data_IF_827012595462
#
_entry.id   IF_827012595462
#
_cell.length_a   1.000
_cell.length_b   1.000
_cell.length_c   1.000
_cell.angle_alpha   90.00
_cell.angle_beta   90.00
_cell.angle_gamma   90.00
#
_symmetry.space_group_name_H-M   'P 1'
#
loop_
_entity.id
_entity.type
_entity.pdbx_description
1 polymer ?
#
# COMPACT_ATOMS: atom_id res chain seq x y z
N UNK A 1 -13.11 -15.52 -6.89
CA UNK A 1 -12.30 -15.52 -8.00
C UNK A 1 -10.33 -15.00 -7.72
N UNK A 2 -9.62 -15.18 -8.24
CA UNK A 2 -8.35 -14.55 -8.01
C UNK A 2 -8.07 -12.94 -7.67
N UNK A 3 -7.34 -12.03 -7.05
CA UNK A 3 -7.18 -11.37 -6.87
C UNK A 3 -5.77 -10.75 -7.49
N UNK A 4 -5.54 -10.32 -9.12
CA UNK A 4 -4.41 -10.42 -10.02
C UNK A 4 -3.68 -9.32 -10.06
N UNK A 5 -4.12 -8.09 -9.12
CA UNK A 5 -4.01 -7.04 -9.13
C UNK A 5 -4.42 -6.06 -8.28
N UNK A 6 -3.23 -4.75 -7.81
CA UNK A 6 -3.42 -3.78 -7.07
C UNK A 6 -3.28 -2.60 -7.07
N UNK A 7 -2.83 -2.45 -8.69
CA UNK A 7 -3.18 -1.28 -9.70
C UNK A 7 -2.24 -0.09 -8.48
N UNK A 8 -0.94 -0.64 -8.01
CA UNK A 8 -0.02 0.48 -7.31
C UNK A 8 -1.40 1.72 -6.34
N UNK A 9 -2.55 1.13 -6.48
CA UNK A 9 -3.61 1.82 -4.76
C UNK A 9 -2.62 2.02 -3.85
N UNK A 10 -1.75 1.14 -3.86
CA UNK A 10 -1.39 1.07 -1.92
C UNK A 10 -0.46 2.07 -1.61
N UNK A 11 0.38 2.68 -3.04
CA UNK A 11 1.44 4.19 -2.77
C UNK A 11 -0.16 5.22 -2.39
N UNK A 12 -1.10 5.40 -3.72
CA UNK A 12 -2.17 6.41 -3.00
C UNK A 12 -2.90 5.91 -1.97
N UNK A 13 -3.16 5.16 -1.46
CA UNK A 13 -3.63 4.74 0.16
C UNK A 13 -2.41 5.45 1.49
N UNK A 14 -1.36 5.32 1.12
CA UNK A 14 -0.47 5.78 1.90
C UNK A 14 -0.41 7.37 2.06
N UNK A 15 -1.19 7.86 0.69
CA UNK A 15 -0.80 9.44 0.71
C UNK A 15 -2.08 9.87 0.99
N UNK A 16 -3.56 9.19 0.99
CA UNK A 16 -4.80 9.51 1.67
C UNK A 16 -5.00 10.51 2.48
N UNK A 17 -5.32 11.47 2.44
CA UNK A 17 -5.64 12.58 2.86
C UNK A 17 -6.95 13.65 3.53
N UNK A 18 -8.15 12.69 3.48
CA UNK A 18 -9.41 13.44 3.22
C UNK A 18 -9.51 14.83 4.10
N UNK A 19 -10.81 15.74 4.31
CA UNK A 19 -10.88 16.78 4.61
C UNK A 19 -10.74 16.43 5.95
N UNK A 20 -10.93 15.94 6.32
CA UNK A 20 -11.39 15.49 8.11
C UNK A 20 -9.83 15.11 9.23
N UNK A 21 -9.09 14.35 7.84
CA UNK A 21 -7.76 13.87 8.64
C UNK A 21 -7.21 14.78 9.59
N UNK A 22 -6.23 14.49 10.49
CA UNK A 22 -5.52 15.25 11.90
C UNK A 22 -4.66 15.47 11.53
N UNK A 23 -3.55 14.52 10.63
CA UNK A 23 -2.23 13.77 10.49
C UNK A 23 -2.02 14.17 9.21
N UNK A 24 -1.07 14.95 8.42
CA UNK A 24 -0.87 14.81 6.91
C UNK A 24 0.18 13.62 6.76
N UNK A 25 -0.25 13.19 5.40
CA UNK A 25 0.42 12.18 4.85
C UNK A 25 1.70 11.99 5.12
N UNK A 26 2.95 10.88 5.99
CA UNK A 26 3.72 11.10 6.69
C UNK A 26 5.19 11.03 6.16
N UNK A 27 5.37 11.57 4.49
CA UNK A 27 6.52 11.19 3.93
C UNK A 27 6.95 12.50 2.49
N UNK A 28 7.74 13.06 2.51
CA UNK A 28 8.27 14.16 1.66
C UNK A 28 7.16 15.12 0.89
N UNK A 29 6.51 15.57 1.99
CA UNK A 29 5.46 16.85 1.67
C UNK A 29 6.26 17.94 1.15
N UNK A 30 7.60 18.19 0.64
CA UNK A 30 8.72 19.20 0.30
C UNK A 30 8.28 18.98 -1.45
N UNK A 31 8.25 17.57 -2.07
CA UNK A 31 8.00 17.59 -3.27
C UNK A 31 6.19 17.95 -3.78
N UNK A 32 6.05 18.58 -5.08
CA UNK A 32 4.79 18.68 -5.88
C UNK A 32 4.44 16.92 -5.88
N UNK A 33 3.26 17.27 -5.51
CA UNK A 33 2.32 15.67 -6.17
C UNK A 33 2.48 15.80 -7.67
N UNK A 34 2.49 14.78 -8.70
CA UNK A 34 2.19 15.05 -9.78
C UNK A 34 0.70 14.93 -10.31
N UNK A 35 -0.06 14.65 -9.22
CA UNK A 35 -1.49 14.28 -9.45
C UNK A 35 -2.51 15.49 -8.01
N UNK A 36 -2.95 15.54 -8.44
CA UNK A 36 -3.74 16.75 -7.80
C UNK A 36 -4.23 15.70 -6.17
N UNK A 37 -4.31 16.38 -4.89
CA UNK A 37 -4.68 15.42 -4.01
C UNK A 37 -5.74 14.90 -3.57
N UNK A 38 -6.64 15.46 -4.42
CA UNK A 38 -8.17 15.76 -4.48
C UNK A 38 -8.65 14.70 -5.53
N UNK A 39 -7.85 13.97 -6.43
CA UNK A 39 -7.89 12.73 -7.58
C UNK A 39 -7.59 11.98 -6.42
N UNK A 40 -6.61 11.87 -5.64
CA UNK A 40 -6.22 10.67 -5.24
C UNK A 40 -7.02 10.48 -4.00
N UNK A 41 -7.63 11.60 -3.66
CA UNK A 41 -8.63 11.10 -2.73
C UNK A 41 -10.32 10.31 -3.18
N UNK A 42 -10.59 11.15 -4.06
CA UNK A 42 -11.18 10.95 -4.52
C UNK A 42 -11.35 9.25 -5.05
N UNK A 43 -10.28 9.08 -5.84
CA UNK A 43 -10.07 7.84 -6.29
C UNK A 43 -10.04 6.52 -4.82
N UNK A 44 -9.34 6.85 -4.04
CA UNK A 44 -9.69 5.88 -2.57
C UNK A 44 -10.46 6.19 -2.07
N UNK A 45 -11.51 6.94 -2.01
CA UNK A 45 -12.65 7.14 -1.33
C UNK A 45 -14.22 6.46 -1.96
N UNK A 46 -13.85 6.20 -3.26
CA UNK A 46 -15.21 6.34 -4.24
C UNK A 46 -15.09 4.30 -4.27
N UNK A 47 -13.97 4.00 -4.12
CA UNK A 47 -13.61 2.10 -4.35
C UNK A 47 -13.78 2.03 -5.56
N UNK A 48 -14.33 2.73 -6.43
CA UNK A 48 -14.61 2.49 -8.11
C UNK A 48 -13.30 0.93 -8.32
N UNK A 49 -11.80 1.60 -7.96
CA UNK A 49 -11.20 0.52 -7.98
C UNK A 49 -10.77 0.44 -5.94
N UNK A 50 -11.18 -1.15 -5.61
CA UNK A 50 -10.63 -1.56 -4.24
C UNK A 50 -9.24 -1.23 -3.86
N UNK A 51 -9.00 -0.83 -2.80
CA UNK A 51 -7.93 -1.21 -2.04
C UNK A 51 -7.98 -3.02 -1.73
N UNK A 52 -7.26 -3.58 -2.14
CA UNK A 52 -6.49 -5.19 -1.80
C UNK A 52 -5.03 -5.53 -1.56
N UNK A 53 -4.39 -4.45 -0.95
CA UNK A 53 -3.11 -4.63 -0.75
C UNK A 53 -2.84 -6.23 0.24
N UNK A 54 -2.20 -6.90 -0.20
CA UNK A 54 -2.20 -7.98 0.42
C UNK A 54 -0.93 -7.87 1.59
N UNK A 55 0.12 -7.00 1.04
CA UNK A 55 1.29 -7.16 1.52
C UNK A 55 1.58 -6.08 2.72
N UNK A 56 1.91 -6.83 4.02
CA UNK A 56 2.11 -6.05 4.96
C UNK A 56 3.10 -4.77 5.24
N UNK A 57 4.27 -4.98 4.62
CA UNK A 57 4.89 -3.96 4.41
C UNK A 57 4.89 -2.73 3.93
N UNK A 58 3.97 -2.61 2.92
CA UNK A 58 3.21 -1.21 2.05
C UNK A 58 1.90 -1.30 3.26
N UNK A 59 1.13 -2.09 3.89
CA UNK A 59 -0.04 -1.85 4.56
C UNK A 59 0.03 -0.88 5.44
N UNK A 60 1.18 -1.32 6.23
CA UNK A 60 1.78 -0.73 7.38
C UNK A 60 1.97 0.96 7.65
N UNK A 61 2.06 1.35 6.17
CA UNK A 61 2.33 2.68 5.91
C UNK A 61 1.13 3.62 5.21
N UNK A 62 0.06 2.75 5.53
CA UNK A 62 -0.89 2.88 4.77
C UNK A 62 -1.39 4.78 5.60
N UNK A 63 -2.44 5.35 5.30
CA UNK A 63 -2.87 6.78 6.24
C UNK A 63 -4.01 5.40 6.93
N UNK A 64 -3.85 6.51 8.49
CA UNK A 64 -4.85 5.93 9.45
C UNK A 64 -6.40 5.10 8.67
N UNK A 65 -6.60 6.46 7.88
CA UNK A 65 -8.15 6.51 7.55
C UNK A 65 -8.32 5.68 6.27
N UNK A 66 -6.95 5.16 5.42
CA UNK A 66 -7.03 4.68 3.20
C UNK A 66 -6.97 3.10 4.44
N UNK A 67 -6.57 2.64 5.75
CA UNK A 67 -6.40 0.95 6.62
C UNK A 67 -7.85 0.90 6.40
N UNK A 68 -9.23 0.84 7.22
CA UNK A 68 -10.10 0.25 6.90
C UNK A 68 -10.51 0.03 5.59
N UNK A 69 -10.28 0.66 5.11
CA UNK A 69 -11.29 0.50 3.22
C UNK A 69 -10.27 -0.54 2.58
N UNK A 70 -8.99 -0.86 2.98
CA UNK A 70 -8.44 -2.18 2.27
C UNK A 70 -9.08 -3.13 3.38
N UNK A 71 -9.41 -3.89 1.74
CA UNK A 71 -10.52 -5.31 1.96
C UNK A 71 -9.73 -6.52 2.43
N UNK A 72 -8.54 -6.36 2.93
CA UNK A 72 -7.31 -7.31 4.25
C UNK A 72 -6.55 -6.91 4.86
N UNK A 73 -6.62 -6.76 6.10
CA UNK A 73 -6.13 -6.01 7.06
C UNK A 73 -4.71 -6.83 7.16
N UNK A 74 -3.73 -7.19 6.71
CA UNK A 74 -2.54 -7.95 6.82
C UNK A 74 -1.83 -7.36 8.06
N UNK A 75 -1.28 -8.16 8.65
CA UNK A 75 -0.49 -8.08 9.89
C UNK A 75 1.25 -8.66 9.85
N UNK A 76 1.95 -8.13 10.49
CA UNK A 76 3.07 -9.30 10.63
C UNK A 76 2.91 -10.44 10.88
N UNK A 77 2.16 -10.61 11.66
CA UNK A 77 2.04 -12.34 12.29
C UNK A 77 1.40 -13.20 10.86
N UNK A 78 0.61 -12.54 10.34
CA UNK A 78 -0.25 -12.81 9.01
C UNK A 78 0.39 -13.18 7.70
N UNK A 79 1.59 -12.68 7.73
CA UNK A 79 2.14 -11.91 6.50
C UNK A 79 2.46 -13.34 5.19
N UNK A 80 2.73 -14.30 5.96
CA UNK A 80 3.10 -15.17 5.34
C UNK A 80 1.76 -16.35 4.53
N UNK A 81 0.85 -15.72 5.49
CA UNK A 81 -0.39 -16.26 4.74
C UNK A 81 -1.15 -15.28 3.76
N UNK A 82 -1.40 -14.31 4.05
CA UNK A 82 -1.53 -13.17 3.00
C UNK A 82 -0.71 -12.22 1.95
N UNK A 83 0.42 -12.72 2.06
CA UNK A 83 1.52 -12.02 0.84
C UNK A 83 1.52 -12.71 -0.31
N UNK A 84 0.54 -12.25 -1.43
CA UNK A 84 0.58 -13.03 -2.86
C UNK A 84 1.53 -12.97 -3.42
N UNK A 85 2.00 -14.32 -4.23
CA UNK A 85 3.54 -14.63 -5.03
C UNK A 85 3.28 -13.66 -5.92
N UNK A 86 2.01 -13.38 -6.58
CA UNK A 86 2.23 -12.38 -7.89
C UNK A 86 2.02 -10.84 -7.54
N UNK A 87 2.79 -10.75 -6.22
CA UNK A 87 2.58 -8.94 -5.88
C UNK A 87 4.68 -8.83 -5.99
N UNK A 88 4.37 -8.22 -7.01
CA UNK A 88 6.36 -7.40 -7.33
C UNK A 88 7.24 -7.15 -6.18
N UNK A 89 6.46 -6.63 -4.76
CA UNK A 89 7.16 -6.58 -3.63
C UNK A 89 7.43 -7.57 -2.86
N UNK A 90 6.34 -8.82 -2.80
CA UNK A 90 7.29 -10.01 -2.07
C UNK A 90 8.21 -10.55 -3.14
N UNK A 91 8.33 -10.35 -4.15
CA UNK A 91 9.51 -11.04 -5.26
C UNK A 91 11.19 -10.14 -4.46
N UNK A 92 10.27 -8.48 -4.48
CA UNK A 92 11.60 -7.70 -4.16
C UNK A 92 12.04 -8.37 -2.82
N UNK A 93 10.79 -8.42 -1.46
CA UNK A 93 11.98 -8.90 -0.33
C UNK A 93 12.29 -10.20 -0.52
N UNK A 94 12.26 -11.15 -1.36
CA UNK A 94 13.12 -12.61 -1.20
C UNK A 94 14.23 -12.38 -2.23
N UNK A 95 14.50 -11.43 -3.30
CA UNK A 95 15.33 -10.70 -4.07
C UNK A 95 16.31 -9.99 -2.82
N UNK A 96 16.13 -9.51 -2.15
CA UNK A 96 16.62 -8.61 -0.93
C UNK A 96 17.42 -9.89 -0.10
N UNK A 97 16.79 -10.98 0.23
CA UNK A 97 17.48 -11.55 1.10
C UNK A 97 18.46 -12.59 0.61
N UNK A 98 17.70 -13.11 -0.86
CA UNK A 98 18.70 -14.00 -1.28
C UNK A 98 19.85 -13.00 -1.80
N UNK A 99 20.13 -11.84 -1.92
CA UNK A 99 21.07 -11.10 -2.25
C UNK A 99 22.06 -10.58 -0.82
N UNK A 100 21.40 -10.42 0.37
CA UNK A 100 21.89 -10.45 1.86
C UNK A 100 22.49 -12.19 2.24
N UNK A 101 22.13 -13.34 2.03
CA UNK A 101 22.48 -14.51 2.07
C UNK A 101 23.68 -15.17 0.83
N UNK A 102 24.15 -13.96 -0.03
CA UNK A 102 24.56 -14.23 -1.00
C UNK A 102 26.19 -14.41 -0.79
N UNK A 103 27.14 -15.31 -0.98
CA UNK A 103 28.04 -15.83 -0.06
C UNK A 103 29.63 -15.13 -0.53
N UNK A 104 29.44 -14.20 -1.69
CA UNK A 104 30.78 -13.50 -1.81
C UNK A 104 30.49 -11.78 -1.76
#
# INVERSE_FOLDING_TARGET
>A
PPLLHCYGLHEWAMLYHPPEATQPPRRHQSLPLRVDQRVVNEMVASGKQPLRCTHYDAFRFFAPEAKPINSIQPTRQTQIDTDQPGCVHVSMDLFKWALKLWPF
#
